data_IF_835075451012
#
_entry.id   IF_835075451012
#
_cell.length_a   1.000
_cell.length_b   1.000
_cell.length_c   1.000
_cell.angle_alpha   90.00
_cell.angle_beta   90.00
_cell.angle_gamma   90.00
#
_symmetry.space_group_name_H-M   'P 1'
#
loop_
_entity.id
_entity.type
_entity.pdbx_description
1 polymer ?
#
# COMPACT_ATOMS: atom_id res chain seq x y z
N UNK A 1 5.44 -20.64 -8.49
CA UNK A 1 5.62 -21.44 -9.35
C UNK A 1 5.83 -23.08 -8.03
N UNK A 2 6.27 -23.11 -7.40
CA UNK A 2 6.23 -24.33 -5.98
C UNK A 2 4.88 -24.50 -5.88
N UNK A 3 3.98 -23.75 -6.01
CA UNK A 3 2.20 -23.59 -5.12
C UNK A 3 1.57 -24.85 -6.56
N UNK A 4 2.06 -24.35 -8.21
CA UNK A 4 1.30 -25.30 -9.22
C UNK A 4 1.83 -26.96 -9.22
N UNK A 5 3.16 -26.82 -9.02
CA UNK A 5 3.46 -28.40 -8.75
C UNK A 5 3.19 -28.98 -7.72
N UNK A 6 2.04 -28.30 -6.66
CA UNK A 6 1.99 -28.83 -5.03
C UNK A 6 0.19 -29.37 -5.29
N UNK A 7 -0.68 -28.76 -6.34
CA UNK A 7 -1.81 -29.00 -6.38
C UNK A 7 -2.10 -30.11 -7.20
N UNK A 8 -3.15 -31.10 -6.33
CA UNK A 8 -3.82 -32.52 -7.69
C UNK A 8 -4.91 -31.80 -7.68
N UNK A 9 -5.61 -32.22 -8.76
CA UNK A 9 -7.07 -32.30 -9.51
C UNK A 9 -7.33 -33.30 -9.25
N UNK A 10 -8.47 -33.43 -8.88
CA UNK A 10 -9.52 -34.66 -9.32
C UNK A 10 -10.07 -35.04 -10.94
N UNK A 11 -10.47 -33.46 -11.61
CA UNK A 11 -10.78 -33.32 -12.80
C UNK A 11 -9.79 -32.55 -13.91
N UNK A 12 -9.41 -32.82 -15.28
CA UNK A 12 -8.95 -32.46 -16.23
C UNK A 12 -9.51 -30.93 -16.49
N UNK A 13 -10.75 -31.07 -16.43
CA UNK A 13 -11.69 -29.56 -16.86
C UNK A 13 -11.01 -28.21 -15.60
N UNK A 14 -10.81 -28.77 -14.47
CA UNK A 14 -10.72 -27.97 -13.14
C UNK A 14 -9.08 -27.32 -13.40
N UNK A 15 -8.33 -28.46 -13.66
CA UNK A 15 -6.96 -28.10 -13.79
C UNK A 15 -6.66 -27.34 -15.50
N UNK A 16 -7.34 -27.54 -16.64
CA UNK A 16 -7.27 -26.13 -17.32
C UNK A 16 -7.79 -24.77 -17.04
N UNK A 17 -8.94 -24.83 -16.52
CA UNK A 17 -9.31 -23.63 -16.15
C UNK A 17 -8.61 -22.79 -15.28
N UNK A 18 -7.96 -23.84 -14.08
CA UNK A 18 -6.66 -23.20 -13.64
C UNK A 18 -5.57 -22.68 -14.20
N UNK A 19 -5.38 -23.38 -15.00
CA UNK A 19 -4.15 -23.10 -15.92
C UNK A 19 -4.36 -21.84 -16.77
N UNK A 20 -5.30 -21.58 -17.06
CA UNK A 20 -5.86 -20.94 -17.86
C UNK A 20 -5.95 -18.96 -17.44
N UNK A 21 -6.58 -19.37 -15.99
CA UNK A 21 -6.65 -18.41 -14.58
C UNK A 21 -5.04 -17.63 -14.45
N UNK A 22 -4.37 -18.54 -14.24
CA UNK A 22 -2.41 -18.09 -14.22
C UNK A 22 -1.86 -17.71 -15.16
N UNK A 23 -2.45 -18.05 -16.96
CA UNK A 23 -1.87 -17.50 -17.42
C UNK A 23 -2.40 -16.19 -17.67
N UNK A 24 -3.00 -16.10 -17.40
CA UNK A 24 -4.09 -14.31 -18.05
C UNK A 24 -3.78 -13.43 -16.71
N UNK A 25 -3.14 -14.14 -15.80
CA UNK A 25 -2.54 -13.72 -14.43
C UNK A 25 -0.70 -12.46 -14.83
N UNK A 26 -0.14 -13.32 -16.18
CA UNK A 26 1.22 -12.63 -16.16
C UNK A 26 0.95 -12.14 -17.50
N UNK A 27 1.36 -10.40 -16.91
CA UNK A 27 1.53 -9.02 -18.03
C UNK A 27 2.58 -9.52 -18.93
N UNK A 28 3.86 -10.14 -18.58
CA UNK A 28 5.24 -10.12 -19.50
C UNK A 28 5.55 -10.79 -19.68
N UNK A 29 4.72 -12.65 -19.35
CA UNK A 29 5.47 -13.64 -19.29
C UNK A 29 4.56 -14.87 -20.32
N UNK A 30 4.84 -15.89 -20.45
CA UNK A 30 3.94 -16.68 -21.17
C UNK A 30 4.18 -18.07 -20.48
N UNK A 31 3.83 -19.10 -20.87
CA UNK A 31 3.44 -20.63 -20.72
C UNK A 31 4.01 -21.67 -21.30
N UNK A 32 5.53 -21.77 -21.72
CA UNK A 32 5.86 -22.45 -22.78
C UNK A 32 5.73 -23.52 -22.87
N UNK A 33 5.89 -24.81 -21.53
CA UNK A 33 5.38 -26.17 -22.25
C UNK A 33 4.32 -26.54 -20.68
N UNK A 34 3.55 -27.41 -20.62
CA UNK A 34 2.79 -27.71 -19.46
C UNK A 34 2.96 -29.02 -19.35
N UNK A 35 3.72 -29.93 -18.73
CA UNK A 35 3.66 -31.38 -18.74
C UNK A 35 2.68 -31.48 -17.40
N UNK A 36 1.86 -32.31 -17.71
CA UNK A 36 0.52 -33.10 -17.35
C UNK A 36 1.21 -34.40 -16.69
N UNK A 37 1.37 -34.96 -15.38
CA UNK A 37 1.19 -36.21 -15.07
C UNK A 37 0.50 -37.11 -13.94
N UNK A 38 -0.13 -37.97 -14.13
CA UNK A 38 -0.78 -39.02 -13.70
C UNK A 38 -0.20 -39.09 -12.49
N UNK A 39 -0.59 -38.82 -11.62
CA UNK A 39 -0.25 -38.63 -9.90
C UNK A 39 -1.01 -39.86 -9.13
N UNK A 40 -0.33 -41.15 -9.03
CA UNK A 40 -1.44 -42.05 -7.96
C UNK A 40 -1.14 -41.88 -6.35
N UNK A 41 -2.36 -41.84 -6.21
CA UNK A 41 -2.31 -42.21 -4.17
C UNK A 41 -1.29 -43.24 -4.15
N UNK A 42 -0.48 -42.31 -2.85
CA UNK A 42 0.73 -43.99 -2.02
C UNK A 42 0.11 -43.88 -0.95
N UNK A 43 -1.27 -43.83 -0.73
CA UNK A 43 -2.18 -44.49 0.20
C UNK A 43 -2.77 -45.66 0.26
N UNK A 44 -2.57 -46.70 1.24
CA UNK A 44 -2.77 -48.15 1.41
C UNK A 44 -4.28 -48.32 1.24
N UNK A 45 -5.43 -47.49 1.38
CA UNK A 45 -6.60 -47.45 1.45
C UNK A 45 -7.71 -46.62 0.83
N UNK A 46 -7.33 -46.43 -0.49
CA UNK A 46 -8.17 -45.70 -1.01
C UNK A 46 -8.18 -45.96 -2.82
N UNK A 47 -9.63 -46.58 -3.08
CA UNK A 47 -9.71 -47.32 -4.63
C UNK A 47 -8.64 -45.95 -5.34
N UNK A 48 -8.46 -46.05 -6.73
CA UNK A 48 -7.83 -46.01 -7.78
C UNK A 48 -8.51 -44.23 -7.90
N UNK A 49 -8.06 -43.44 -7.23
CA UNK A 49 -8.05 -41.84 -7.70
C UNK A 49 -7.49 -41.04 -8.37
N UNK A 50 -7.46 -41.49 -9.70
CA UNK A 50 -6.29 -40.77 -10.39
C UNK A 50 -6.46 -39.12 -10.34
N UNK A 51 -5.24 -38.77 -9.49
CA UNK A 51 -4.88 -37.22 -9.61
C UNK A 51 -4.24 -36.62 -10.68
N UNK A 52 -4.28 -35.66 -11.16
CA UNK A 52 -3.64 -35.01 -12.11
C UNK A 52 -2.74 -33.34 -11.88
N UNK A 53 -1.22 -33.63 -11.88
CA UNK A 53 -0.94 -32.47 -11.51
C UNK A 53 -0.22 -32.19 -12.60
N UNK A 54 0.17 -30.52 -12.96
CA UNK A 54 0.44 -29.90 -13.90
C UNK A 54 2.31 -29.23 -13.47
N UNK A 55 3.12 -29.57 -14.03
CA UNK A 55 4.25 -28.39 -14.38
C UNK A 55 4.37 -27.74 -15.58
N UNK A 56 4.71 -26.30 -15.20
CA UNK A 56 5.07 -25.79 -16.12
C UNK A 56 5.99 -24.89 -16.23
N UNK A 57 6.62 -24.58 -17.44
CA UNK A 57 7.72 -23.37 -17.27
C UNK A 57 7.34 -22.17 -17.69
N UNK A 58 8.02 -21.45 -17.72
CA UNK A 58 7.24 -19.37 -17.42
C UNK A 58 8.58 -19.02 -18.61
N UNK A 59 8.29 -18.44 -19.29
CA UNK A 59 9.47 -17.66 -20.03
C UNK A 59 8.75 -16.48 -20.53
N UNK A 60 9.67 -15.80 -20.88
CA UNK A 60 9.40 -13.79 -20.92
C UNK A 60 8.67 -14.26 -22.39
N UNK A 61 7.74 -13.10 -22.67
CA UNK A 61 7.44 -13.21 -24.09
C UNK A 61 7.59 -11.47 -24.48
N UNK A 62 8.65 -11.79 -25.07
CA UNK A 62 9.57 -10.97 -25.66
C UNK A 62 8.96 -9.90 -26.78
N UNK A 63 7.91 -10.20 -27.43
CA UNK A 63 7.07 -9.49 -28.07
C UNK A 63 6.01 -8.65 -27.53
N UNK A 64 5.49 -9.04 -26.14
CA UNK A 64 4.97 -8.04 -25.41
C UNK A 64 5.91 -6.68 -24.54
N UNK A 65 7.04 -7.57 -24.11
CA UNK A 65 8.02 -6.85 -23.62
C UNK A 65 8.52 -5.84 -24.71
N UNK A 66 9.14 -6.13 -25.64
CA UNK A 66 9.28 -5.14 -26.42
C UNK A 66 8.39 -3.82 -26.88
N UNK A 67 6.46 -4.35 -27.33
CA UNK A 67 5.89 -3.56 -27.61
C UNK A 67 5.76 -2.49 -26.37
N UNK A 68 6.22 -2.93 -25.39
CA UNK A 68 5.98 -2.05 -24.00
C UNK A 68 7.32 -1.00 -23.82
N UNK A 69 8.51 -1.51 -24.69
CA UNK A 69 9.73 -1.15 -24.81
C UNK A 69 9.64 -0.11 -25.58
N UNK A 70 8.76 -0.25 -26.94
CA UNK A 70 8.66 0.97 -27.64
C UNK A 70 7.63 1.94 -27.52
N UNK A 71 6.37 1.31 -26.60
CA UNK A 71 5.68 2.22 -26.00
C UNK A 71 6.07 3.36 -24.65
N UNK A 72 7.26 2.81 -23.95
CA UNK A 72 7.86 3.38 -23.28
C UNK A 72 8.81 5.07 -23.68
N UNK A 73 8.40 5.80 -23.17
CA UNK A 73 8.87 7.21 -23.67
C UNK A 73 10.36 7.54 -23.22
N UNK A 74 11.42 8.13 -23.54
CA UNK A 74 12.21 7.97 -23.18
C UNK A 74 12.81 9.32 -22.95
N UNK A 75 13.24 9.57 -21.79
CA UNK A 75 13.65 10.59 -20.90
C UNK A 75 15.07 11.06 -20.46
N UNK A 76 15.82 11.99 -20.56
CA UNK A 76 16.95 12.58 -19.88
C UNK A 76 16.86 12.77 -18.69
N UNK A 77 17.85 12.41 -18.06
CA UNK A 77 18.15 12.40 -16.68
C UNK A 77 19.54 13.01 -16.84
N UNK A 78 19.83 14.21 -15.95
CA UNK A 78 21.02 14.76 -16.09
C UNK A 78 21.48 15.23 -14.21
N UNK A 79 22.54 14.75 -14.15
CA UNK A 79 22.93 14.72 -12.50
C UNK A 79 24.29 15.69 -12.92
N UNK A 80 24.99 16.05 -11.85
CA UNK A 80 26.26 16.83 -11.78
C UNK A 80 26.92 15.86 -10.84
N UNK A 81 26.86 14.48 -10.44
CA UNK A 81 27.62 13.83 -10.07
C UNK A 81 28.13 13.00 -11.05
N UNK A 82 29.44 12.72 -11.56
CA UNK A 82 29.71 12.05 -12.16
C UNK A 82 30.86 10.72 -12.11
N UNK A 83 30.56 10.60 -10.92
CA UNK A 83 30.97 9.20 -10.31
C UNK A 83 30.03 7.76 -10.44
N UNK A 84 29.98 7.24 -10.94
CA UNK A 84 29.13 5.91 -10.92
C UNK A 84 29.08 5.18 -10.02
N UNK A 85 30.35 5.08 -9.37
CA UNK A 85 30.01 4.35 -8.18
C UNK A 85 29.28 5.44 -6.58
N UNK A 86 29.14 6.47 -6.93
CA UNK A 86 27.96 7.64 -5.55
C UNK A 86 26.82 7.38 -6.12
N UNK A 87 26.59 7.50 -7.19
CA UNK A 87 25.26 7.35 -7.97
C UNK A 87 25.43 6.58 -9.52
N UNK A 88 24.52 5.29 -9.05
CA UNK A 88 24.18 4.15 -10.08
C UNK A 88 23.13 5.06 -11.14
N UNK A 89 22.67 3.87 -12.32
CA UNK A 89 21.71 4.74 -12.84
C UNK A 89 20.69 3.80 -12.21
N UNK A 90 20.73 2.71 -11.47
CA UNK A 90 19.57 2.45 -11.16
C UNK A 90 18.83 3.07 -10.18
N UNK A 91 20.05 3.49 -9.25
CA UNK A 91 19.53 4.57 -8.47
C UNK A 91 19.14 6.03 -8.47
N UNK A 92 19.78 6.50 -9.74
CA UNK A 92 19.45 7.62 -10.30
C UNK A 92 18.02 7.74 -10.70
N UNK A 93 17.89 6.65 -11.60
CA UNK A 93 16.22 6.66 -12.12
C UNK A 93 15.17 6.22 -10.70
N UNK A 94 15.93 5.05 -9.88
CA UNK A 94 14.63 5.14 -8.39
C UNK A 94 14.34 6.76 -8.30
N UNK A 95 15.47 7.65 -7.67
CA UNK A 95 15.54 8.72 -6.86
C UNK A 95 14.39 9.77 -7.73
N UNK A 96 15.07 9.78 -9.48
CA UNK A 96 13.88 10.62 -10.29
C UNK A 96 12.21 10.17 -10.15
N UNK A 97 12.19 8.82 -9.98
CA UNK A 97 10.97 8.62 -10.37
C UNK A 97 9.73 8.57 -8.75
N UNK A 98 10.52 8.51 -7.59
CA UNK A 98 10.06 9.04 -6.32
C UNK A 98 9.52 10.59 -6.19
N UNK A 99 10.26 10.92 -7.04
CA UNK A 99 9.37 12.68 -6.95
C UNK A 99 8.22 13.15 -7.29
N UNK A 100 7.69 11.74 -8.02
CA UNK A 100 6.24 11.90 -8.14
C UNK A 100 5.45 11.83 -6.46
N UNK A 101 6.38 11.54 -5.32
CA UNK A 101 5.07 11.01 -4.27
C UNK A 101 5.54 12.78 -4.15
N UNK A 102 5.95 13.70 -4.43
CA UNK A 102 5.94 14.94 -3.47
C UNK A 102 4.66 15.71 -4.56
N UNK A 103 4.18 15.44 -5.73
CA UNK A 103 3.51 15.74 -6.55
C UNK A 103 1.75 15.28 -5.95
N UNK A 104 2.05 13.88 -5.28
CA UNK A 104 0.93 13.20 -4.96
C UNK A 104 0.61 14.14 -3.52
N UNK A 105 1.48 14.67 -2.40
CA UNK A 105 1.16 15.39 -1.16
C UNK A 105 0.45 16.69 -1.87
N UNK A 106 0.94 17.18 -2.84
CA UNK A 106 -0.13 18.49 -2.85
C UNK A 106 -1.57 18.11 -3.73
N UNK A 107 -1.86 17.32 -3.99
CA UNK A 107 -3.19 16.47 -4.07
C UNK A 107 -4.31 16.52 -2.92
N UNK A 108 -3.18 16.35 -1.50
CA UNK A 108 -3.74 16.01 0.01
C UNK A 108 -4.45 18.20 0.18
N UNK A 109 -3.35 19.23 -0.46
CA UNK A 109 -3.58 20.59 0.11
C UNK A 109 -4.99 20.47 -0.12
N UNK A 110 -5.61 20.30 -1.56
CA UNK A 110 -6.20 20.59 -2.71
C UNK A 110 -7.56 19.70 -1.92
N UNK A 111 -7.21 18.45 -1.39
CA UNK A 111 -8.68 17.93 -0.95
C UNK A 111 -9.43 19.00 -0.18
N UNK A 112 -10.39 18.75 -0.48
CA UNK A 112 -11.59 19.76 0.06
C UNK A 112 -12.17 19.40 1.57
N UNK A 113 -11.57 18.41 2.53
CA UNK A 113 -11.22 18.04 3.73
C UNK A 113 -10.42 19.04 4.65
N UNK A 114 -9.05 19.68 3.85
CA UNK A 114 -8.78 20.80 4.21
C UNK A 114 -8.92 22.03 3.96
N UNK A 115 -10.65 22.56 4.01
CA UNK A 115 -11.21 23.58 4.23
C UNK A 115 -10.66 24.62 3.01
N UNK A 116 -9.62 24.37 2.46
CA UNK A 116 -8.75 25.62 1.40
C UNK A 116 -10.16 25.90 0.58
N UNK A 117 -10.82 25.70 0.31
CA UNK A 117 -11.26 25.74 -0.78
C UNK A 117 -12.88 26.64 -0.40
N UNK A 118 -12.91 26.70 1.11
CA UNK A 118 -13.58 27.90 1.87
C UNK A 118 -13.17 29.21 2.67
N UNK A 119 -11.68 29.48 2.07
CA UNK A 119 -11.06 30.23 2.71
C UNK A 119 -10.74 31.49 1.52
N UNK A 120 -11.58 32.53 1.37
CA UNK A 120 -11.15 33.25 0.78
C UNK A 120 -10.10 34.58 0.80
N UNK A 121 -9.15 34.51 0.38
CA UNK A 121 -8.76 35.71 0.24
C UNK A 121 -8.45 36.79 -0.80
N UNK A 122 -7.78 37.96 0.09
CA UNK A 122 -8.05 38.97 -0.96
C UNK A 122 -6.81 39.85 -1.15
N UNK A 123 -6.03 39.26 -0.63
CA UNK A 123 -4.43 40.40 -0.44
C UNK A 123 -3.68 39.20 -0.80
N UNK A 124 -2.30 39.48 -1.66
CA UNK A 124 -1.39 38.84 -1.97
C UNK A 124 -0.55 37.96 -1.21
N UNK A 125 -0.66 39.19 0.34
CA UNK A 125 0.40 38.87 1.20
C UNK A 125 -0.42 37.73 2.46
N UNK A 126 -1.87 37.99 2.62
CA UNK A 126 -2.92 36.41 2.87
C UNK A 126 -2.26 35.24 2.30
N UNK A 127 -2.37 35.19 0.90
CA UNK A 127 -2.31 33.97 -0.20
C UNK A 127 -0.78 33.26 0.38
N UNK A 128 -0.10 34.09 0.50
CA UNK A 128 1.41 33.93 0.26
C UNK A 128 1.72 32.92 1.60
N UNK A 129 0.75 33.75 2.50
CA UNK A 129 1.17 33.45 4.09
C UNK A 129 0.17 31.99 4.44
N UNK A 130 -0.83 31.65 3.67
CA UNK A 130 -1.33 30.49 3.48
C UNK A 130 -0.93 29.49 3.09
N UNK A 131 -0.14 29.58 1.53
CA UNK A 131 0.40 28.88 1.32
C UNK A 131 1.43 28.29 2.15
N UNK A 132 2.16 29.04 2.81
CA UNK A 132 3.46 28.66 3.63
C UNK A 132 2.84 27.88 5.09
N UNK A 133 1.71 28.04 5.76
CA UNK A 133 0.75 27.26 6.46
C UNK A 133 0.56 25.86 6.02
N UNK A 134 -0.19 26.12 4.81
CA UNK A 134 -0.32 24.69 4.04
C UNK A 134 0.64 23.88 3.58
N UNK A 135 2.01 24.50 3.52
CA UNK A 135 2.85 23.41 3.12
C UNK A 135 3.72 23.47 4.03
N UNK A 136 3.88 23.33 6.00
CA UNK A 136 3.78 23.26 6.91
C UNK A 136 3.11 21.91 7.49
N UNK A 137 1.67 21.90 6.95
CA UNK A 137 0.70 21.16 7.66
C UNK A 137 1.35 19.87 6.77
N UNK A 138 1.06 20.09 5.55
CA UNK A 138 1.79 18.90 4.67
C UNK A 138 3.39 18.59 4.87
N UNK A 139 3.98 19.38 5.81
CA UNK A 139 5.14 18.29 6.21
C UNK A 139 5.04 17.66 7.61
N UNK A 140 4.27 18.03 8.41
CA UNK A 140 3.68 17.61 9.60
C UNK A 140 2.96 15.99 9.39
N UNK A 141 2.00 16.33 8.09
CA UNK A 141 1.26 15.45 7.86
C UNK A 141 2.52 14.24 6.92
N UNK A 142 2.66 14.38 6.28
CA UNK A 142 3.97 13.21 5.76
C UNK A 142 4.51 12.36 7.00
N UNK A 143 5.61 13.60 8.20
CA UNK A 143 6.25 12.81 8.99
C UNK A 143 5.07 12.42 9.70
N UNK A 144 4.09 12.23 10.46
CA UNK A 144 3.07 11.63 11.00
C UNK A 144 2.56 10.16 10.19
N UNK A 145 2.48 10.02 9.27
CA UNK A 145 2.64 9.29 8.24
C UNK A 145 3.03 8.13 8.50
N UNK A 146 3.96 9.10 8.02
CA UNK A 146 5.46 8.41 7.71
C UNK A 146 6.35 7.49 9.17
N UNK A 147 5.90 8.20 10.35
CA UNK A 147 6.10 7.53 11.68
C UNK A 147 5.19 6.22 12.16
N UNK A 148 3.76 6.68 11.71
CA UNK A 148 3.00 5.68 11.76
C UNK A 148 3.29 4.15 10.82
N UNK A 149 3.54 4.17 9.88
CA UNK A 149 3.51 3.33 8.63
C UNK A 149 4.83 2.33 9.51
N UNK A 150 6.09 3.17 9.56
CA UNK A 150 7.07 2.77 10.46
C UNK A 150 6.82 1.77 11.67
N UNK A 151 6.22 2.46 12.77
CA UNK A 151 5.61 1.57 13.86
C UNK A 151 4.83 0.46 13.35
N UNK A 152 3.98 0.61 12.41
CA UNK A 152 3.40 -0.68 12.13
C UNK A 152 3.80 -1.51 11.70
N UNK A 153 5.34 -1.32 10.62
CA UNK A 153 6.28 -2.30 10.22
C UNK A 153 7.39 -2.97 11.28
N UNK A 154 7.41 -2.34 12.40
CA UNK A 154 8.16 -2.75 13.13
C UNK A 154 7.73 -3.65 14.37
N UNK A 155 6.09 -3.26 14.20
CA UNK A 155 5.35 -4.43 15.39
C UNK A 155 4.92 -5.01 14.29
N UNK A 156 4.76 -5.51 13.13
CA UNK A 156 4.47 -6.27 11.88
C UNK A 156 2.68 -6.22 12.21
N UNK A 157 2.14 -5.30 12.91
CA UNK A 157 0.87 -4.99 13.04
C UNK A 157 0.04 -4.45 11.71
N UNK A 158 -1.02 -4.54 11.90
CA UNK A 158 -2.55 -3.78 10.66
C UNK A 158 -3.10 -2.95 11.24
N UNK A 159 -4.05 -1.97 10.24
CA UNK A 159 -4.73 -0.89 11.27
C UNK A 159 -6.02 -1.55 9.54
N UNK A 160 -7.35 -1.55 10.06
CA UNK A 160 -8.52 -1.57 8.94
C UNK A 160 -8.63 -0.38 8.26
N UNK A 161 -8.51 -0.76 6.72
CA UNK A 161 -8.85 0.59 5.97
C UNK A 161 -10.19 0.75 6.19
N UNK A 162 -10.58 2.14 4.79
CA UNK A 162 -11.85 2.46 4.73
C UNK A 162 -12.80 1.06 4.61
N UNK A 163 -12.59 0.10 3.64
CA UNK A 163 -13.24 -0.93 3.29
C UNK A 163 -12.47 -2.43 4.43
N UNK A 164 -12.42 -2.14 5.40
CA UNK A 164 -11.93 -2.70 6.78
C UNK A 164 -11.33 -3.64 6.48
N UNK A 165 -10.14 -3.67 5.15
CA UNK A 165 -9.37 -4.52 5.17
C UNK A 165 -7.87 -4.33 5.78
N UNK A 166 -7.01 -5.20 6.44
CA UNK A 166 -6.23 -5.00 7.08
C UNK A 166 -4.96 -4.36 5.83
N UNK A 167 -4.43 -3.30 6.56
CA UNK A 167 -3.09 -2.63 5.71
C UNK A 167 -2.02 -1.93 6.69
N UNK A 168 -0.87 -2.15 6.20
CA UNK A 168 0.36 -1.69 7.38
C UNK A 168 0.80 -0.44 6.89
N UNK A 169 -0.15 0.12 5.36
CA UNK A 169 0.75 1.49 4.56
C UNK A 169 -0.97 2.52 4.91
N UNK A 170 -1.20 2.57 6.32
CA UNK A 170 -2.74 3.76 6.07
C UNK A 170 -2.04 5.39 5.53
N UNK A 171 -2.99 6.36 5.20
CA UNK A 171 -3.14 7.52 4.77
C UNK A 171 -3.49 8.45 6.59
N UNK A 172 -2.39 9.45 6.61
CA UNK A 172 -3.07 9.97 7.93
C UNK A 172 -4.06 10.40 7.93
N UNK A 173 -4.87 10.96 6.79
CA UNK A 173 -6.57 11.25 6.90
C UNK A 173 -7.19 10.45 6.91
N UNK A 174 -7.01 8.92 6.65
CA UNK A 174 -7.84 7.80 6.88
C UNK A 174 -7.31 7.48 8.83
N UNK A 175 -6.34 7.87 9.21
CA UNK A 175 -6.30 7.70 10.93
C UNK A 175 -7.09 8.78 11.42
N UNK A 176 -7.01 10.29 10.98
CA UNK A 176 -7.80 11.50 11.61
C UNK A 176 -9.17 10.97 11.67
N UNK A 177 -9.67 10.24 10.12
CA UNK A 177 -10.62 9.94 10.26
C UNK A 177 -11.14 8.85 11.66
N UNK A 178 -10.79 8.11 11.47
CA UNK A 178 -10.73 7.11 13.06
C UNK A 178 -11.02 7.67 14.51
N UNK A 179 -10.24 8.69 14.29
CA UNK A 179 -10.21 9.64 15.51
C UNK A 179 -11.59 10.44 15.43
N UNK A 180 -12.14 10.60 14.35
CA UNK A 180 -13.83 11.97 14.19
C UNK A 180 -14.31 11.15 15.43
N UNK A 181 -15.28 12.50 15.95
CA UNK A 181 -16.35 12.15 16.92
C UNK A 181 -15.89 11.85 18.18
N UNK A 182 -14.89 12.50 18.54
CA UNK A 182 -14.46 12.19 19.84
C UNK A 182 -14.72 13.54 21.24
N UNK A 183 -15.52 13.48 21.95
CA UNK A 183 -15.84 14.46 22.64
C UNK A 183 -15.85 14.61 24.07
N UNK A 184 -15.11 15.01 24.72
CA UNK A 184 -14.92 15.43 26.28
C UNK A 184 -16.55 15.74 26.94
N UNK A 185 -16.73 14.75 27.52
CA UNK A 185 -18.74 14.96 28.22
C UNK A 185 -18.34 14.74 29.70
N UNK A 186 -18.90 15.86 30.24
CA UNK A 186 -18.85 15.99 32.26
C UNK A 186 -20.06 15.62 32.15
N UNK A 187 -20.40 14.49 32.86
CA UNK A 187 -21.35 13.61 33.92
C UNK A 187 -21.13 13.20 35.40
N UNK A 188 -22.33 14.11 35.91
CA UNK A 188 -22.00 13.88 37.47
C UNK A 188 -20.39 14.18 37.97
N UNK A 189 -20.38 15.75 37.17
CA UNK A 189 -18.65 16.42 37.75
C UNK A 189 -17.52 15.06 37.43
N UNK A 190 -17.33 14.19 36.80
CA UNK A 190 -16.90 13.13 36.34
C UNK A 190 -16.62 13.58 34.22
N UNK A 191 -15.02 13.40 34.24
CA UNK A 191 -15.03 13.71 32.66
C UNK A 191 -14.83 12.31 32.38
N UNK A 192 -15.49 11.76 30.87
CA UNK A 192 -15.73 10.80 29.99
C UNK A 192 -15.77 11.47 28.71
N UNK A 193 -14.36 10.24 27.89
CA UNK A 193 -14.20 10.72 26.46
C UNK A 193 -15.33 9.59 25.89
N UNK A 194 -16.41 10.42 24.84
CA UNK A 194 -17.81 9.18 24.41
C UNK A 194 -16.54 8.74 23.30
N UNK A 195 -17.38 7.83 22.71
CA UNK A 195 -16.81 6.81 21.30
C UNK A 195 -15.96 6.65 21.83
N UNK A 196 -15.15 5.60 22.37
CA UNK A 196 -13.72 5.64 22.21
C UNK A 196 -13.67 3.95 22.38
N UNK A 197 -13.08 3.61 22.03
CA UNK A 197 -12.70 2.00 21.56
C UNK A 197 -11.20 1.46 20.99
N UNK A 198 -11.33 0.13 21.04
CA UNK A 198 -9.68 -0.57 20.98
C UNK A 198 -9.14 -0.34 19.77
N UNK A 199 -9.56 -0.14 18.90
CA UNK A 199 -8.78 0.38 17.53
C UNK A 199 -8.37 1.66 17.57
N UNK A 200 -8.68 2.61 18.63
CA UNK A 200 -8.13 4.18 18.96
C UNK A 200 -7.09 3.75 19.41
N UNK A 201 -7.45 3.24 21.12
CA UNK A 201 -5.63 2.60 22.04
C UNK A 201 -4.63 1.99 20.99
N UNK A 202 -5.22 1.44 20.29
CA UNK A 202 -3.73 0.61 19.38
C UNK A 202 -3.42 1.45 18.62
N UNK A 203 -4.47 2.51 17.84
CA UNK A 203 -3.83 3.65 16.88
C UNK A 203 -2.60 4.72 17.77
N UNK A 204 -3.42 4.99 18.92
CA UNK A 204 -2.36 6.35 19.85
C UNK A 204 -1.18 5.44 20.42
N UNK A 205 -0.97 4.26 21.03
CA UNK A 205 -0.10 3.20 20.93
C UNK A 205 1.50 3.82 20.01
N UNK A 206 0.98 3.50 18.59
CA UNK A 206 1.97 3.78 17.49
C UNK A 206 1.91 5.25 17.45
N UNK A 207 1.48 6.73 17.90
CA UNK A 207 2.23 7.73 17.61
C UNK A 207 3.07 8.24 19.82
N UNK A 208 3.56 9.62 19.00
CA UNK A 208 4.05 10.03 20.40
C UNK A 208 3.60 9.56 21.33
N UNK A 209 4.32 9.75 22.45
CA UNK A 209 4.00 9.98 23.82
C UNK A 209 2.93 10.86 24.40
N UNK A 210 3.55 12.15 23.83
CA UNK A 210 3.08 13.00 23.74
C UNK A 210 1.69 13.18 23.30
N UNK A 211 1.24 12.10 22.33
CA UNK A 211 -0.03 12.57 21.50
C UNK A 211 -0.76 11.74 22.86
N UNK A 212 -0.51 11.04 23.42
CA UNK A 212 -1.35 10.32 24.67
C UNK A 212 -2.15 11.44 25.61
N UNK A 213 -1.19 12.38 25.82
CA UNK A 213 -1.75 13.24 26.71
C UNK A 213 -2.77 13.90 26.77
N UNK A 214 -3.02 14.13 25.14
CA UNK A 214 -4.42 14.90 24.57
C UNK A 214 -5.72 14.23 24.93
N UNK A 215 -5.61 13.16 25.26
CA UNK A 215 -6.58 11.78 25.32
C UNK A 215 -7.01 10.85 26.55
N UNK A 216 -5.67 11.53 27.47
CA UNK A 216 -5.77 11.30 28.81
C UNK A 216 -5.48 12.11 29.89
N UNK A 217 -6.46 13.07 29.75
CA UNK A 217 -7.12 13.80 30.42
C UNK A 217 -8.37 13.28 31.11
N UNK A 218 -8.82 11.87 31.08
CA UNK A 218 -10.01 10.95 31.43
C UNK A 218 -8.80 9.44 31.86
N UNK A 219 -8.06 9.65 33.04
CA UNK A 219 -8.12 8.91 33.37
C UNK A 219 -7.12 9.77 35.14
#
# INVERSE_FOLDING_TARGET
>A
MKKLSQERFAVKQQMLSRHIKISTQFKYHQINESKVTPAKSNKKDSLNEISYQISATVCQDESKINTELLSAGRFIIATNVLDSQELSDDSMLREYKAQQSCERGFGFLKDPLFFADSIFLKSPERIESMGMIMGLCLLVYTLAQRQIRNALKESKSTIKNQLGKATNSPTLRWIFQCFHCIHLITLNQEEHISNWNKDRDFILRLLPDDCLRYYQLAT
#
